data_IF_541957524584
#
_entry.id   IF_541957524584
#
_cell.length_a   1.000
_cell.length_b   1.000
_cell.length_c   1.000
_cell.angle_alpha   90.00
_cell.angle_beta   90.00
_cell.angle_gamma   90.00
#
_symmetry.space_group_name_H-M   'P 1'
#
loop_
_entity.id
_entity.type
_entity.pdbx_description
1 polymer ?
#
# COMPACT_ATOMS: atom_id res chain seq x y z
N UNK A 1 12.57 2.90 -1.81
CA UNK A 1 12.11 1.47 -0.75
C UNK A 1 10.62 1.29 -1.14
N UNK A 2 9.83 1.54 -2.18
CA UNK A 2 8.65 2.14 -2.07
C UNK A 2 7.75 1.70 -1.46
N UNK A 3 7.50 2.69 -0.46
CA UNK A 3 5.92 2.45 0.36
C UNK A 3 6.09 2.55 1.89
N UNK A 4 7.43 2.36 2.52
CA UNK A 4 7.31 2.89 3.95
C UNK A 4 8.68 3.38 4.38
N UNK A 5 8.83 4.52 3.65
CA UNK A 5 10.75 5.23 3.68
C UNK A 5 10.12 5.96 5.07
N UNK A 6 9.29 6.00 5.61
CA UNK A 6 8.71 6.81 7.12
C UNK A 6 8.97 5.85 8.15
N UNK A 7 8.90 4.83 8.00
CA UNK A 7 9.22 3.45 8.95
C UNK A 7 10.72 3.47 8.75
N UNK A 8 11.51 3.55 8.10
CA UNK A 8 12.81 2.97 7.57
C UNK A 8 13.10 4.22 8.17
N UNK A 9 13.16 5.70 8.47
CA UNK A 9 13.26 6.81 8.90
C UNK A 9 13.38 6.88 10.23
N UNK A 10 11.97 6.96 10.61
CA UNK A 10 11.44 6.05 12.34
C UNK A 10 12.45 5.40 12.82
N UNK A 11 12.80 3.98 12.27
CA UNK A 11 13.70 3.31 12.94
C UNK A 11 15.09 3.65 13.28
N UNK A 12 15.95 4.31 11.93
CA UNK A 12 17.19 5.20 12.01
C UNK A 12 17.75 5.99 13.21
N UNK A 13 16.06 6.77 13.65
CA UNK A 13 16.06 8.06 14.23
C UNK A 13 15.93 7.09 15.73
N UNK A 14 15.08 6.09 15.90
CA UNK A 14 15.59 5.62 17.22
C UNK A 14 16.59 4.98 17.58
N UNK A 15 17.13 4.36 16.50
CA UNK A 15 18.34 3.86 16.74
C UNK A 15 19.32 4.77 17.04
N UNK A 16 19.09 6.20 16.67
CA UNK A 16 20.26 7.00 17.04
C UNK A 16 19.60 8.04 18.33
N UNK A 17 19.29 7.34 19.31
CA UNK A 17 18.64 7.97 20.53
C UNK A 17 17.20 8.66 20.86
N UNK A 18 16.92 8.88 19.45
CA UNK A 18 15.60 9.93 19.53
C UNK A 18 14.50 9.08 20.03
N UNK A 19 13.60 9.77 20.11
CA UNK A 19 12.04 9.33 20.43
C UNK A 19 11.29 10.25 19.73
N UNK A 20 9.84 8.89 19.36
CA UNK A 20 8.54 9.32 18.35
C UNK A 20 7.79 9.48 19.27
N UNK A 21 6.85 10.44 18.73
CA UNK A 21 6.05 11.14 19.66
C UNK A 21 3.89 11.18 18.76
N UNK A 22 3.35 10.70 19.21
CA UNK A 22 2.13 10.88 19.10
C UNK A 22 1.26 12.36 18.59
N UNK A 23 0.64 12.68 17.59
CA UNK A 23 0.04 14.33 18.25
C UNK A 23 -1.29 13.87 17.20
N UNK A 24 -2.05 13.59 17.94
CA UNK A 24 -3.70 13.29 17.62
C UNK A 24 -4.46 14.55 16.49
N UNK A 25 -3.75 16.25 16.63
CA UNK A 25 -4.36 17.07 16.28
C UNK A 25 -3.84 17.00 14.92
N UNK A 26 -3.01 16.36 14.13
CA UNK A 26 -2.04 16.20 12.68
C UNK A 26 -3.02 16.42 12.03
N UNK A 27 -3.68 16.82 11.25
CA UNK A 27 -4.46 16.72 10.04
C UNK A 27 -4.29 15.46 9.19
N UNK A 28 -5.05 14.65 8.58
CA UNK A 28 -4.56 13.40 7.75
C UNK A 28 -5.52 13.25 6.94
N UNK A 29 -4.57 14.33 5.63
CA UNK A 29 -5.59 14.15 4.48
C UNK A 29 -5.69 12.68 3.59
N UNK A 30 -6.60 11.79 3.45
CA UNK A 30 -6.78 10.82 2.53
C UNK A 30 -7.22 11.25 1.28
N UNK A 31 -6.45 10.99 0.71
CA UNK A 31 -6.57 10.90 -1.31
C UNK A 31 -6.00 9.79 -2.07
N UNK A 32 -7.02 8.89 -1.92
CA UNK A 32 -6.60 7.86 -2.83
C UNK A 32 -7.88 7.62 -3.20
N UNK A 33 -7.95 7.29 -4.31
CA UNK A 33 -8.63 6.20 -5.15
C UNK A 33 -8.07 5.63 -5.60
N UNK A 34 -7.75 4.52 -5.34
CA UNK A 34 -6.76 3.12 -5.92
C UNK A 34 -7.71 2.22 -6.21
N UNK A 35 -7.28 1.53 -7.67
CA UNK A 35 -8.18 -0.19 -8.14
C UNK A 35 -7.62 -1.35 -7.07
N UNK A 36 -8.41 -2.06 -7.26
CA UNK A 36 -8.24 -3.46 -6.07
C UNK A 36 -6.95 -3.87 -6.63
N UNK A 37 -6.33 -3.81 -8.12
CA UNK A 37 -5.06 -4.28 -8.02
C UNK A 37 -3.58 -3.49 -7.12
N UNK A 38 -3.73 -1.99 -7.50
CA UNK A 38 -3.42 -0.90 -6.82
C UNK A 38 -3.24 -1.03 -5.19
N UNK A 39 -4.49 -1.35 -4.45
CA UNK A 39 -4.61 -2.04 -3.15
C UNK A 39 -3.53 -3.25 -2.95
N UNK A 40 -3.49 -4.20 -3.62
CA UNK A 40 -3.12 -5.60 -3.35
C UNK A 40 -1.33 -5.13 -3.52
N UNK A 41 -1.19 -4.59 -4.85
CA UNK A 41 -0.25 -3.94 -5.12
C UNK A 41 0.87 -3.14 -4.10
N UNK A 42 0.22 -2.26 -3.76
CA UNK A 42 0.91 -1.20 -2.44
C UNK A 42 0.69 -2.00 -1.28
N UNK A 43 0.37 -2.70 -0.55
CA UNK A 43 0.47 -3.35 0.48
C UNK A 43 1.57 -5.22 0.44
N UNK A 44 1.90 -5.31 -1.00
CA UNK A 44 2.65 -6.25 -1.53
C UNK A 44 3.85 -5.56 -0.96
N UNK A 45 4.64 -4.24 -1.80
CA UNK A 45 5.23 -3.36 -1.74
C UNK A 45 5.33 -3.03 -0.24
N UNK A 46 5.09 -2.37 0.64
CA UNK A 46 4.83 -2.09 2.21
C UNK A 46 5.51 -3.71 2.84
N UNK A 47 5.13 -4.51 2.29
CA UNK A 47 5.18 -6.49 3.22
C UNK A 47 6.93 -6.50 2.72
N UNK A 48 7.04 -5.82 1.51
CA UNK A 48 8.82 -6.39 1.12
C UNK A 48 9.65 -5.07 2.26
N UNK A 49 9.26 -4.05 2.07
CA UNK A 49 9.62 -3.04 2.59
C UNK A 49 9.99 -3.04 4.08
N UNK A 50 9.03 -3.46 4.76
CA UNK A 50 9.15 -3.82 5.99
C UNK A 50 10.08 -5.09 6.37
N UNK A 51 9.74 -6.23 5.54
CA UNK A 51 10.72 -7.31 5.48
C UNK A 51 12.12 -7.26 5.62
N UNK A 52 12.10 -6.01 4.54
CA UNK A 52 13.97 -4.98 4.68
C UNK A 52 14.25 -4.58 5.69
N UNK A 53 13.25 -3.71 6.14
CA UNK A 53 13.62 -3.17 7.51
C UNK A 53 13.77 -3.64 8.84
N UNK A 54 12.92 -4.92 8.65
CA UNK A 54 13.16 -5.65 9.83
C UNK A 54 13.02 -7.03 9.64
N UNK A 55 14.23 -7.53 9.42
CA UNK A 55 14.47 -9.48 9.13
C UNK A 55 14.10 -10.43 9.31
N UNK A 56 14.02 -9.76 10.84
CA UNK A 56 13.49 -11.01 12.26
C UNK A 56 11.96 -11.21 12.01
N UNK A 57 11.10 -9.99 11.73
CA UNK A 57 10.12 -10.25 11.55
C UNK A 57 9.12 -10.92 10.48
N UNK A 58 8.10 -11.64 11.11
CA UNK A 58 7.19 -12.68 10.26
C UNK A 58 5.91 -12.15 10.06
N UNK A 59 5.72 -12.29 8.98
CA UNK A 59 3.80 -12.54 8.51
C UNK A 59 3.81 -13.89 8.32
N UNK A 60 3.24 -14.57 8.82
CA UNK A 60 2.72 -15.75 8.26
C UNK A 60 1.13 -16.09 7.93
N UNK A 61 1.09 -17.17 6.78
CA UNK A 61 -0.38 -17.20 6.76
C UNK A 61 -1.57 -17.59 8.43
N UNK A 62 -0.98 -17.90 9.43
CA UNK A 62 -2.04 -17.70 10.35
C UNK A 62 -1.88 -16.38 10.37
N UNK A 63 -1.04 -15.32 10.38
CA UNK A 63 -1.27 -13.78 10.38
C UNK A 63 -2.04 -13.54 9.85
N UNK A 64 -1.75 -13.38 8.69
CA UNK A 64 -3.10 -13.47 7.25
C UNK A 64 -4.65 -13.92 8.05
N UNK A 65 -4.69 -14.57 8.12
CA UNK A 65 -6.16 -15.40 8.67
C UNK A 65 -6.46 -14.31 9.56
N UNK A 66 -5.93 -14.25 10.77
CA UNK A 66 -6.23 -13.56 11.79
C UNK A 66 -6.45 -12.39 11.63
N UNK A 67 -5.35 -11.67 11.23
CA UNK A 67 -5.81 -10.29 11.12
C UNK A 67 -6.61 -9.65 10.03
N UNK A 68 -6.79 -11.07 9.29
CA UNK A 68 -8.19 -10.36 8.11
C UNK A 68 -9.32 -10.63 9.10
N UNK A 69 -9.73 -11.58 9.90
CA UNK A 69 -10.93 -11.78 10.53
C UNK A 69 -11.21 -10.57 11.46
N UNK A 70 -10.25 -10.29 12.12
CA UNK A 70 -10.01 -9.27 13.37
C UNK A 70 -10.43 -8.16 12.52
N UNK A 71 -10.07 -7.41 11.56
CA UNK A 71 -10.08 -6.27 10.82
C UNK A 71 -11.49 -6.26 9.94
N UNK A 72 -11.74 -7.22 9.74
CA UNK A 72 -13.42 -7.27 8.91
C UNK A 72 -14.02 -7.16 10.06
N UNK A 73 -14.10 -8.33 11.27
CA UNK A 73 -14.94 -7.78 12.20
C UNK A 73 -15.17 -6.61 12.89
N UNK A 74 -13.86 -5.52 13.25
CA UNK A 74 -13.89 -4.57 13.85
C UNK A 74 -15.06 -3.35 12.44
N UNK A 75 -14.04 -3.62 11.22
CA UNK A 75 -14.68 -2.33 10.48
C UNK A 75 -15.90 -2.46 10.19
N UNK A 76 -16.69 -4.33 9.94
CA UNK A 76 -18.15 -4.59 10.36
C UNK A 76 -18.34 -3.82 11.69
N UNK A 77 -18.22 -3.86 12.81
CA UNK A 77 -18.55 -2.89 13.82
C UNK A 77 -18.75 -1.58 13.97
N UNK A 78 -18.09 -0.91 13.21
CA UNK A 78 -17.59 0.55 12.87
C UNK A 78 -19.15 0.52 11.76
N UNK A 79 -19.65 -0.08 10.72
CA UNK A 79 -20.15 -0.03 9.41
C UNK A 79 -21.41 0.08 10.53
N UNK A 80 -21.67 -1.06 11.25
CA UNK A 80 -22.58 -1.23 11.89
C UNK A 80 -23.44 0.03 12.48
N UNK A 81 -22.42 0.86 13.62
CA UNK A 81 -22.92 1.91 14.15
C UNK A 81 -23.47 2.86 13.54
N UNK A 82 -22.79 3.36 12.45
CA UNK A 82 -22.69 4.24 10.91
C UNK A 82 -24.50 3.58 10.30
N UNK A 83 -24.70 2.49 10.63
CA UNK A 83 -26.08 2.37 9.83
C UNK A 83 -25.96 1.86 8.64
N UNK A 84 -24.28 1.64 7.71
CA UNK A 84 -24.27 1.62 6.70
C UNK A 84 -23.63 -0.09 5.91
N UNK A 85 -24.38 -0.81 7.05
CA UNK A 85 -23.62 -2.70 7.17
C UNK A 85 -23.39 -3.02 5.47
N UNK A 86 -24.71 -3.01 5.24
CA UNK A 86 -25.19 -4.35 4.01
C UNK A 86 -24.33 -3.61 3.05
N UNK A 87 -24.36 -1.82 2.44
CA UNK A 87 -23.70 -1.23 1.61
C UNK A 87 -22.45 -1.17 1.32
N UNK A 88 -21.72 -1.66 2.53
CA UNK A 88 -20.04 -1.40 2.71
C UNK A 88 -18.93 -3.15 3.42
N UNK A 89 -20.22 -3.71 3.96
CA UNK A 89 -19.56 -4.97 3.77
C UNK A 89 -18.68 -5.55 3.02
N UNK A 90 -19.09 -6.03 1.74
CA UNK A 90 -18.41 -6.34 0.91
C UNK A 90 -17.00 -6.37 0.74
N UNK A 91 -17.27 -4.22 0.53
CA UNK A 91 -16.06 -3.21 0.10
C UNK A 91 -15.23 -3.87 1.11
N UNK A 92 -15.27 -3.82 2.96
CA UNK A 92 -14.33 -4.26 3.56
C UNK A 92 -13.97 -5.82 3.47
N UNK A 93 -14.50 -6.51 3.49
CA UNK A 93 -14.00 -7.46 3.09
C UNK A 93 -12.97 -7.93 1.70
N UNK A 94 -13.56 -7.02 0.64
CA UNK A 94 -12.47 -7.10 -0.46
C UNK A 94 -11.44 -6.27 0.11
N UNK A 95 -11.42 -5.03 0.39
CA UNK A 95 -10.32 -4.14 1.13
C UNK A 95 -9.39 -5.22 2.01
N UNK A 96 -9.81 -5.49 2.70
CA UNK A 96 -8.77 -6.26 3.90
C UNK A 96 -8.30 -7.65 2.99
N UNK A 97 -8.64 -8.45 2.89
CA UNK A 97 -8.02 -9.38 1.17
C UNK A 97 -7.03 -9.10 1.15
N UNK A 98 -7.17 -7.80 -0.06
CA UNK A 98 -6.21 -7.40 -1.10
C UNK A 98 -5.06 -6.56 0.23
N UNK A 99 -5.14 -6.29 1.12
CA UNK A 99 -4.39 -5.38 2.37
C UNK A 99 -3.41 -7.10 2.70
N UNK A 100 -3.97 -7.69 3.30
CA UNK A 100 -3.13 -8.77 4.13
C UNK A 100 -2.60 -10.38 3.22
N UNK A 101 -3.37 -10.53 2.30
CA UNK A 101 -2.81 -11.04 0.82
C UNK A 101 -1.71 -10.21 0.40
N UNK A 102 -2.04 -8.94 -0.37
CA UNK A 102 -0.96 -8.15 -0.87
C UNK A 102 0.33 -8.13 0.13
N UNK A 103 0.34 -7.85 1.55
CA UNK A 103 1.93 -7.93 2.82
C UNK A 103 2.40 -9.28 2.89
N UNK A 104 1.23 -10.72 3.15
CA UNK A 104 1.78 -11.70 2.98
C UNK A 104 2.61 -12.21 1.48
N UNK A 105 2.40 -11.94 0.52
CA UNK A 105 3.19 -12.06 -0.61
C UNK A 105 4.21 -11.14 -0.65
N UNK A 106 4.06 -10.19 -0.03
CA UNK A 106 5.42 -8.78 0.17
C UNK A 106 6.39 -9.67 0.83
N UNK A 107 5.82 -10.18 2.25
CA UNK A 107 7.08 -10.92 3.19
C UNK A 107 7.76 -11.81 2.35
N UNK A 108 7.12 -12.58 1.66
CA UNK A 108 7.58 -13.56 0.87
C UNK A 108 8.43 -13.62 -0.59
N UNK A 109 8.28 -12.15 -0.76
CA UNK A 109 9.14 -11.74 -2.08
C UNK A 109 10.62 -10.96 -1.41
N UNK A 110 10.28 -10.79 0.04
CA UNK A 110 11.72 -9.64 0.10
C UNK A 110 12.84 -10.24 0.14
N UNK A 111 13.28 -11.03 -0.94
CA UNK A 111 14.72 -11.65 -1.47
C UNK A 111 15.62 -9.99 -2.53
N UNK A 112 16.96 -10.63 -2.75
CA UNK A 112 17.36 -9.22 -3.39
C UNK A 112 16.44 -8.76 -4.39
N UNK A 113 16.64 -7.36 -4.35
CA UNK A 113 16.09 -6.18 -5.55
C UNK A 113 15.95 -6.76 -7.01
N UNK A 114 15.48 -7.84 -7.54
CA UNK A 114 15.76 -8.07 -8.59
C UNK A 114 15.96 -7.55 -9.63
N UNK A 115 16.57 -7.24 -11.06
CA UNK A 115 16.83 -6.18 -12.15
C UNK A 115 14.88 -5.99 -12.52
N UNK A 116 14.27 -6.78 -12.86
CA UNK A 116 12.88 -6.84 -12.90
C UNK A 116 11.76 -6.32 -11.90
N UNK A 117 12.85 -6.25 -10.64
CA UNK A 117 11.15 -5.51 -9.51
C UNK A 117 11.90 -3.69 -9.62
N UNK A 118 13.55 -4.17 -9.79
CA UNK A 118 13.77 -2.65 -10.76
C UNK A 118 13.46 -1.79 -11.00
N UNK A 119 13.22 -2.89 -12.29
CA UNK A 119 11.96 -2.25 -13.25
C UNK A 119 10.63 -1.62 -13.03
N UNK A 120 10.14 -2.64 -12.44
CA UNK A 120 8.43 -2.72 -11.90
C UNK A 120 8.52 -1.08 -10.89
N UNK A 121 9.27 -0.64 -10.18
CA UNK A 121 9.35 0.20 -9.51
C UNK A 121 9.72 1.48 -9.91
N UNK A 122 11.09 1.76 -10.96
CA UNK A 122 11.37 3.02 -11.58
C UNK A 122 11.03 3.33 -12.84
N UNK A 123 10.61 2.35 -13.53
CA UNK A 123 10.95 2.39 -14.68
C UNK A 123 9.10 1.93 -15.10
N UNK A 124 8.35 3.00 -15.80
CA UNK A 124 7.17 2.63 -16.42
C UNK A 124 7.14 1.34 -17.50
N UNK A 125 6.91 0.50 -16.95
CA UNK A 125 5.97 -0.35 -18.38
C UNK A 125 5.44 0.26 -19.00
N UNK A 126 6.80 0.10 -20.73
CA UNK A 126 5.82 0.81 -21.80
C UNK A 126 4.30 0.08 -21.88
N UNK A 127 3.54 0.56 -21.47
CA UNK A 127 1.94 -0.16 -21.63
C UNK A 127 0.67 1.07 -20.91
N UNK A 128 1.23 2.74 -21.19
CA UNK A 128 0.34 3.33 -21.17
C UNK A 128 0.45 4.21 -22.54
N UNK A 129 0.31 3.84 -23.79
CA UNK A 129 -0.02 4.54 -24.79
C UNK A 129 -1.82 4.82 -24.26
N UNK A 130 -1.19 6.15 -23.61
CA UNK A 130 -2.79 7.31 -23.79
C UNK A 130 -2.85 7.09 -25.45
N UNK A 131 -4.54 6.80 -25.60
CA UNK A 131 -4.21 7.52 -26.78
C UNK A 131 -4.52 8.60 -26.43
N UNK A 132 -3.77 9.28 -26.33
CA UNK A 132 -3.97 10.71 -26.56
C UNK A 132 -4.68 11.29 -27.54
N UNK A 133 -5.78 11.71 -27.03
CA UNK A 133 -6.94 12.45 -27.74
C UNK A 133 -6.32 13.32 -28.97
N UNK A 134 -6.75 13.03 -29.80
CA UNK A 134 -5.83 13.79 -31.14
C UNK A 134 -5.92 15.70 -30.82
N UNK A 135 -5.41 15.96 -30.35
CA UNK A 135 -5.24 17.30 -30.12
C UNK A 135 -5.86 18.41 -31.35
N UNK A 136 -6.98 18.54 -31.84
CA UNK A 136 -7.55 19.74 -32.53
C UNK A 136 -7.20 20.97 -32.62
N UNK A 137 -5.79 20.99 -32.11
CA UNK A 137 -5.16 22.45 -32.38
C UNK A 137 -3.65 22.11 -33.36
N UNK A 138 -3.89 23.11 -34.40
CA UNK A 138 -2.74 22.93 -34.74
C UNK A 138 -0.92 23.49 -34.60
N UNK A 139 -0.45 23.06 -34.67
CA UNK A 139 0.79 22.85 -34.05
C UNK A 139 1.67 24.32 -34.44
N UNK A 140 2.41 25.00 -33.03
CA UNK A 140 2.93 26.49 -33.21
C UNK A 140 4.24 26.02 -33.80
N UNK A 141 3.85 26.22 -35.44
CA UNK A 141 5.02 26.79 -36.31
C UNK A 141 6.46 27.66 -35.77
N UNK A 142 7.52 27.14 -35.82
CA UNK A 142 8.82 27.92 -35.45
C UNK A 142 9.18 28.41 -36.78
N UNK A 143 8.87 29.55 -37.27
CA UNK A 143 10.07 29.67 -38.37
C UNK A 143 10.60 30.39 -37.68
#
# INVERSE_FOLDING_TARGET
MPGLEDLAWAKWAQDNGSSIHYVAEAEVVHVHNESTAGIFNRYRREGMAFKQIYPDEKFTRRDLIKLFIQNVLSDGREALKAKRYLSTIGKIIRFRWLQFSGTYHGYKQSGPLTWQLKKAFYYPGNSVQQKSRVRKVQPIQYN
#
